data_IF_921101439979
#
_entry.id   IF_921101439979
#
_cell.length_a   1.000
_cell.length_b   1.000
_cell.length_c   1.000
_cell.angle_alpha   90.00
_cell.angle_beta   90.00
_cell.angle_gamma   90.00
#
_symmetry.space_group_name_H-M   'P 1'
#
loop_
_entity.id
_entity.type
_entity.pdbx_description
1 polymer ?
#
# COMPACT_ATOMS: atom_id res chain seq x y z
N UNK A 1 -3.66 11.84 2.90
CA UNK A 1 -2.49 11.81 2.37
C UNK A 1 -2.78 11.09 0.94
N UNK A 2 -4.06 10.47 0.33
CA UNK A 2 -4.10 10.20 -0.38
C UNK A 2 -5.26 10.94 -1.74
N UNK A 3 -5.30 10.70 -3.10
CA UNK A 3 -5.92 11.42 -3.96
C UNK A 3 -7.60 11.76 -3.57
N UNK A 4 -7.92 12.45 -3.88
CA UNK A 4 -9.18 13.00 -3.41
C UNK A 4 -10.59 11.73 -4.44
N UNK A 5 -9.93 11.60 -5.80
CA UNK A 5 -10.47 10.83 -6.72
C UNK A 5 -10.36 9.17 -6.02
N UNK A 6 -9.14 8.92 -4.83
CA UNK A 6 -9.36 7.38 -4.87
C UNK A 6 -10.47 7.14 -3.35
N UNK A 7 -10.82 8.41 -2.47
CA UNK A 7 -11.95 8.56 -1.96
C UNK A 7 -13.34 8.21 -2.57
N UNK A 8 -13.37 9.23 -3.56
CA UNK A 8 -14.57 9.19 -4.45
C UNK A 8 -14.97 7.48 -5.00
N UNK A 9 -13.74 7.01 -5.39
CA UNK A 9 -13.78 5.73 -6.14
C UNK A 9 -14.31 4.93 -5.25
N UNK A 10 -13.67 4.56 -3.80
CA UNK A 10 -14.37 3.91 -2.87
C UNK A 10 -15.72 3.87 -2.22
N UNK A 11 -15.82 5.04 -2.41
CA UNK A 11 -17.44 5.72 -1.64
C UNK A 11 -18.30 4.69 -2.87
N UNK A 12 -18.01 4.90 -4.30
CA UNK A 12 -19.10 4.50 -5.33
C UNK A 12 -18.56 3.29 -5.01
N UNK A 13 -17.57 2.29 -5.25
CA UNK A 13 -17.52 1.18 -5.51
C UNK A 13 -18.27 0.28 -3.79
N UNK A 14 -18.44 0.43 -2.83
CA UNK A 14 -19.06 0.92 -1.71
C UNK A 14 -20.29 0.84 -2.01
N UNK A 15 -20.84 1.60 -2.41
CA UNK A 15 -22.53 1.80 -2.41
C UNK A 15 -22.83 0.75 -3.67
N UNK A 16 -21.83 0.28 -5.03
CA UNK A 16 -22.55 -0.40 -5.78
C UNK A 16 -22.61 -1.91 -5.62
N UNK A 17 -21.61 -2.33 -4.91
CA UNK A 17 -20.94 -3.73 -4.67
C UNK A 17 -22.01 -4.23 -2.93
N UNK A 18 -22.75 -3.01 -1.94
CA UNK A 18 -23.07 -3.21 -1.06
C UNK A 18 -22.34 -3.65 -0.04
N UNK A 19 -20.72 -3.59 -0.12
CA UNK A 19 -19.46 -4.09 1.01
C UNK A 19 -19.45 -2.52 1.79
N UNK A 20 -18.80 -3.09 3.25
CA UNK A 20 -18.26 -2.41 4.30
C UNK A 20 -16.91 -2.08 4.24
N UNK A 21 -16.70 -0.87 4.11
CA UNK A 21 -15.27 -0.29 4.01
C UNK A 21 -14.88 0.19 5.27
N UNK A 22 -13.73 0.14 5.96
CA UNK A 22 -13.31 0.30 7.91
C UNK A 22 -11.96 0.95 7.17
N UNK A 23 -11.77 2.30 7.55
CA UNK A 23 -10.85 3.10 7.70
C UNK A 23 -10.26 2.90 8.81
N UNK A 24 -8.80 1.96 8.63
CA UNK A 24 -7.81 2.84 10.33
C UNK A 24 -6.55 3.08 9.45
N UNK A 25 -6.07 4.63 10.18
CA UNK A 25 -5.18 4.98 10.09
C UNK A 25 -4.33 5.03 11.75
N UNK A 26 -2.99 5.38 12.12
CA UNK A 26 -2.35 5.54 13.04
C UNK A 26 -3.24 7.41 13.51
N UNK A 27 -3.73 7.14 14.38
CA UNK A 27 -4.28 7.92 14.87
C UNK A 27 -3.98 9.05 15.83
N UNK A 28 -2.33 8.52 16.46
CA UNK A 28 -1.34 9.21 17.30
C UNK A 28 -0.55 10.38 15.98
N UNK A 29 -0.47 9.89 14.87
CA UNK A 29 0.42 10.69 14.02
C UNK A 29 -0.93 12.01 13.33
N UNK A 30 -2.13 11.96 13.98
CA UNK A 30 -3.24 13.00 13.24
C UNK A 30 -2.37 14.59 13.48
N UNK A 31 -2.93 15.33 12.47
CA UNK A 31 -2.11 16.63 12.78
C UNK A 31 -0.69 16.61 11.93
N UNK A 32 -0.36 15.66 11.74
CA UNK A 32 1.07 15.93 10.90
C UNK A 32 0.31 16.08 9.50
N UNK A 33 1.20 16.81 8.17
CA UNK A 33 1.06 17.05 7.39
C UNK A 33 2.13 16.65 6.05
N UNK A 34 2.15 16.10 5.74
CA UNK A 34 3.28 15.55 4.33
C UNK A 34 4.32 16.45 4.03
N UNK A 35 5.37 16.24 4.72
CA UNK A 35 7.21 17.00 4.40
C UNK A 35 7.37 17.56 5.80
N UNK A 36 6.44 17.00 6.62
CA UNK A 36 6.94 17.40 7.99
C UNK A 36 8.04 16.86 8.62
N UNK A 37 9.36 17.25 9.57
CA UNK A 37 9.78 16.65 10.43
C UNK A 37 9.53 16.37 11.71
N UNK A 38 9.30 15.04 11.86
CA UNK A 38 8.89 14.50 12.89
C UNK A 38 9.92 13.97 13.90
N UNK A 39 9.92 14.31 15.40
CA UNK A 39 11.06 13.63 16.25
C UNK A 39 10.35 12.53 16.95
N UNK A 40 11.41 11.95 16.80
CA UNK A 40 11.10 10.14 17.19
C UNK A 40 11.09 10.57 19.24
N UNK A 41 11.34 11.43 19.31
CA UNK A 41 11.25 11.50 21.12
C UNK A 41 9.94 12.34 21.21
N UNK A 42 8.88 12.43 20.62
CA UNK A 42 7.86 13.69 20.66
C UNK A 42 6.65 12.43 20.06
N UNK A 43 6.89 10.90 19.83
CA UNK A 43 6.17 9.65 19.01
C UNK A 43 5.39 9.74 20.87
N UNK A 44 4.29 8.79 20.82
CA UNK A 44 3.66 7.45 21.44
C UNK A 44 4.75 6.83 21.82
N UNK A 45 4.83 6.17 23.21
CA UNK A 45 5.84 4.89 23.38
C UNK A 45 5.76 3.80 22.83
N UNK A 46 4.60 3.24 22.31
CA UNK A 46 4.09 2.32 21.55
C UNK A 46 4.83 2.70 19.71
N UNK A 47 4.86 4.18 19.20
CA UNK A 47 5.06 4.35 17.89
C UNK A 47 6.82 3.95 17.60
N UNK A 48 7.34 4.26 19.35
CA UNK A 48 8.81 4.57 19.37
C UNK A 48 9.00 3.07 19.19
N UNK A 49 8.28 2.15 20.05
CA UNK A 49 8.43 0.84 19.95
C UNK A 49 8.69 0.24 19.04
N UNK A 50 7.64 0.85 18.09
CA UNK A 50 7.54 0.35 16.51
C UNK A 50 9.04 0.30 15.56
N UNK A 51 8.91 1.80 15.81
CA UNK A 51 10.03 2.33 15.33
C UNK A 51 11.96 1.26 15.29
N UNK A 52 11.26 1.05 16.92
CA UNK A 52 12.73 0.11 17.33
C UNK A 52 12.99 -1.31 16.77
N UNK A 53 11.93 -1.28 16.81
CA UNK A 53 11.69 -2.84 15.99
C UNK A 53 11.90 -2.69 14.54
N UNK A 54 11.98 -1.86 13.84
CA UNK A 54 12.06 -1.51 12.79
C UNK A 54 13.36 -1.24 12.55
N UNK A 55 13.95 -1.01 13.46
CA UNK A 55 15.72 -1.42 13.57
C UNK A 55 15.75 0.65 13.01
N UNK A 56 15.14 1.50 13.44
CA UNK A 56 15.26 2.82 12.90
C UNK A 56 15.89 3.52 14.26
N UNK A 57 17.03 4.19 14.11
CA UNK A 57 18.09 4.85 15.09
C UNK A 57 18.56 6.45 14.87
N UNK A 58 17.45 6.84 14.35
CA UNK A 58 17.59 8.42 13.67
C UNK A 58 16.56 8.57 14.66
N UNK A 59 16.83 10.29 14.73
CA UNK A 59 16.50 11.36 16.36
C UNK A 59 15.39 11.99 15.43
N UNK A 60 14.76 11.88 14.25
CA UNK A 60 13.67 12.33 13.58
C UNK A 60 13.72 12.02 11.93
N UNK A 61 12.34 12.55 11.60
CA UNK A 61 12.05 11.46 10.40
C UNK A 61 11.59 12.40 9.61
N UNK A 62 10.89 12.36 8.30
CA UNK A 62 10.02 13.30 7.07
C UNK A 62 8.46 12.47 7.16
N UNK A 63 7.80 12.84 7.56
CA UNK A 63 6.36 12.47 7.56
C UNK A 63 6.23 12.34 6.07
N UNK A 64 6.36 10.88 5.21
CA UNK A 64 6.38 10.70 3.74
C UNK A 64 6.64 9.01 3.87
N UNK A 65 5.73 8.83 2.45
CA UNK A 65 5.72 7.22 2.39
C UNK A 65 7.10 6.71 1.86
N UNK A 66 8.43 7.48 1.01
CA UNK A 66 9.35 7.44 0.66
C UNK A 66 10.07 7.31 2.12
N UNK A 67 10.05 7.71 3.30
CA UNK A 67 10.69 7.33 4.53
C UNK A 67 10.46 6.10 5.01
N UNK A 68 11.22 5.14 5.48
CA UNK A 68 10.82 3.93 5.87
C UNK A 68 10.12 4.13 7.42
N UNK A 69 10.55 5.12 8.18
CA UNK A 69 9.64 5.41 9.30
C UNK A 69 8.39 5.89 9.51
N UNK A 70 7.80 6.79 8.31
CA UNK A 70 7.06 7.75 7.91
C UNK A 70 5.92 6.16 7.42
N UNK A 71 6.69 5.30 6.41
CA UNK A 71 5.86 4.38 5.54
C UNK A 71 4.90 3.55 6.43
N UNK A 72 6.14 2.67 7.72
CA UNK A 72 5.70 1.73 8.95
C UNK A 72 4.85 2.44 9.59
N UNK A 73 4.91 3.82 10.04
CA UNK A 73 4.17 3.86 11.32
C UNK A 73 2.69 4.19 10.66
N UNK A 74 2.23 4.76 9.39
CA UNK A 74 0.96 4.90 8.47
C UNK A 74 1.02 4.18 7.74
N UNK A 75 0.80 2.77 7.48
CA UNK A 75 0.75 1.74 6.79
C UNK A 75 0.76 0.39 7.51
N UNK A 76 1.96 0.19 8.04
CA UNK A 76 2.28 -1.10 8.69
C UNK A 76 1.55 -1.30 10.09
N UNK A 77 1.80 -0.18 11.35
CA UNK A 77 1.40 -0.15 12.02
C UNK A 77 -0.01 -0.36 12.13
N UNK A 78 -0.73 1.09 11.64
CA UNK A 78 -2.49 0.66 11.37
C UNK A 78 -2.81 -0.44 10.72
N UNK A 79 -2.52 -1.40 9.90
CA UNK A 79 -2.87 -2.75 9.39
C UNK A 79 -2.68 -3.79 10.65
N UNK A 80 -1.80 -3.53 11.61
CA UNK A 80 -1.19 -4.78 12.17
C UNK A 80 -2.69 -4.46 13.72
N UNK A 81 -2.58 -3.32 14.09
CA UNK A 81 -3.90 -2.46 14.65
C UNK A 81 -5.28 -3.16 14.22
N UNK A 82 -5.73 -2.97 12.88
CA UNK A 82 -7.01 -3.03 12.40
C UNK A 82 -6.79 -5.26 12.14
N UNK A 83 -6.26 -5.42 12.26
CA UNK A 83 -6.25 -7.18 12.25
C UNK A 83 -6.22 -7.67 13.80
N UNK A 84 -5.40 -6.98 14.69
CA UNK A 84 -5.92 -7.36 15.94
C UNK A 84 -7.57 -6.95 16.55
N UNK A 85 -7.47 -5.90 16.53
CA UNK A 85 -8.95 -5.18 16.93
C UNK A 85 -10.34 -6.03 15.82
N UNK A 86 -9.91 -6.13 15.03
CA UNK A 86 -11.30 -6.93 14.18
C UNK A 86 -10.86 -8.17 13.86
N UNK A 87 -10.33 -8.61 15.44
CA UNK A 87 -9.67 -10.26 15.13
C UNK A 87 -9.77 -10.76 13.64
N UNK A 88 -8.80 -10.80 12.58
CA UNK A 88 -9.07 -10.76 11.19
C UNK A 88 -7.61 -12.03 11.30
N UNK A 89 -8.77 -13.39 11.06
CA UNK A 89 -8.06 -14.64 11.20
C UNK A 89 -7.11 -14.86 9.67
N UNK A 90 -7.94 -14.26 8.57
CA UNK A 90 -7.66 -14.42 7.03
C UNK A 90 -7.76 -13.12 6.53
N UNK A 91 -6.49 -12.75 6.09
CA UNK A 91 -6.43 -10.76 5.23
C UNK A 91 -6.31 -11.49 3.79
N UNK A 92 -6.96 -11.16 2.77
CA UNK A 92 -7.12 -11.54 1.53
C UNK A 92 -5.93 -10.31 0.79
N UNK A 93 -4.80 -10.75 -0.02
CA UNK A 93 -4.13 -8.98 -0.64
C UNK A 93 -4.09 -9.15 -1.91
N UNK A 94 -4.08 -8.02 -2.86
CA UNK A 94 -4.03 -7.90 -4.48
C UNK A 94 -2.33 -8.12 -4.73
N UNK A 95 -1.48 -8.91 -4.44
CA UNK A 95 -0.28 -8.59 -4.61
C UNK A 95 -0.09 -9.68 -6.05
N UNK A 96 0.93 -9.47 -6.54
CA UNK A 96 0.87 -10.46 -7.91
C UNK A 96 2.32 -10.89 -7.69
N UNK A 97 3.37 -11.84 -8.65
CA UNK A 97 4.65 -11.82 -8.24
C UNK A 97 4.68 -10.94 -9.65
N UNK A 98 4.72 -10.29 -10.85
CA UNK A 98 4.92 -9.94 -11.55
C UNK A 98 5.36 -8.68 -11.14
N UNK A 99 4.71 -7.77 -9.86
CA UNK A 99 4.36 -6.51 -9.41
C UNK A 99 5.92 -6.02 -8.98
N UNK A 100 6.47 -6.40 -8.50
CA UNK A 100 7.45 -5.90 -7.43
C UNK A 100 9.00 -7.40 -7.42
N UNK A 101 9.87 -7.41 -7.20
CA UNK A 101 10.73 -8.47 -7.35
C UNK A 101 10.39 -8.99 -5.80
N UNK A 102 10.35 -7.82 -4.86
CA UNK A 102 10.38 -8.31 -3.15
C UNK A 102 9.14 -9.45 -3.28
N UNK A 103 7.55 -9.66 -4.06
CA UNK A 103 6.55 -9.91 -3.95
C UNK A 103 6.94 -11.24 -4.63
N UNK A 104 8.20 -11.55 -5.62
CA UNK A 104 8.08 -13.04 -6.36
C UNK A 104 8.52 -14.44 -5.46
N UNK A 105 9.20 -14.38 -4.35
CA UNK A 105 8.35 -15.34 -3.45
C UNK A 105 7.48 -15.71 -2.55
N UNK A 106 6.34 -14.35 -2.88
CA UNK A 106 5.05 -14.94 -1.87
C UNK A 106 3.91 -16.22 -2.32
N UNK A 107 3.61 -16.87 -1.29
CA UNK A 107 2.69 -17.85 -1.38
C UNK A 107 1.68 -17.51 -1.40
N UNK A 108 0.20 -18.87 -1.71
CA UNK A 108 -0.75 -18.68 -2.10
C UNK A 108 -1.48 -17.93 -0.76
N UNK A 109 -0.73 -19.18 0.68
CA UNK A 109 -1.13 -18.90 1.92
C UNK A 109 0.14 -18.69 2.58
N UNK A 110 0.23 -17.48 3.51
CA UNK A 110 0.93 -16.97 4.19
C UNK A 110 1.24 -16.39 5.38
N UNK A 111 1.17 -17.49 6.32
CA UNK A 111 1.57 -17.23 8.17
C UNK A 111 1.75 -16.01 8.47
N UNK A 112 1.23 -15.17 8.89
CA UNK A 112 2.14 -13.98 9.77
C UNK A 112 1.74 -14.30 11.82
N UNK A 113 2.87 -13.84 12.27
CA UNK A 113 3.03 -13.61 13.65
C UNK A 113 2.64 -12.82 14.69
N UNK A 114 2.77 -11.65 14.09
CA UNK A 114 2.74 -10.21 14.52
C UNK A 114 2.07 -9.28 13.90
N UNK A 115 0.46 -8.97 14.13
CA UNK A 115 -0.36 -10.49 14.90
C UNK A 115 -0.79 -11.48 13.84
N UNK A 116 -1.12 -12.60 14.76
CA UNK A 116 -1.60 -13.81 14.19
C UNK A 116 -2.66 -13.90 12.65
N UNK A 117 -2.14 -13.62 11.92
CA UNK A 117 -3.07 -14.12 10.90
C UNK A 117 -2.46 -14.82 9.71
N UNK A 118 -3.41 -15.40 8.82
CA UNK A 118 -3.19 -15.71 7.23
C UNK A 118 -3.14 -14.51 5.87
N UNK A 119 -2.10 -14.18 5.32
CA UNK A 119 -2.07 -13.86 3.98
C UNK A 119 -3.16 -14.28 3.45
N UNK A 120 -3.85 -14.14 1.87
CA UNK A 120 -4.27 -15.39 1.17
C UNK A 120 -4.31 -14.18 0.11
N UNK A 121 -3.80 -14.94 -1.06
CA UNK A 121 -2.98 -14.07 -2.11
C UNK A 121 -3.81 -14.92 -3.46
N UNK A 122 -5.11 -14.26 -4.01
CA UNK A 122 -5.80 -14.87 -4.67
C UNK A 122 -5.48 -15.22 -6.28
N UNK A 123 -4.26 -14.15 -6.62
CA UNK A 123 -4.03 -13.49 -8.02
C UNK A 123 -2.32 -13.81 -8.01
N UNK A 124 -1.71 -14.10 -7.36
CA UNK A 124 -0.55 -14.15 -7.71
C UNK A 124 0.30 -14.76 -8.96
N UNK A 125 -0.72 -15.56 -9.70
CA UNK A 125 -0.28 -15.79 -10.92
C UNK A 125 -0.43 -14.80 -12.32
N UNK A 126 -1.80 -13.88 -11.94
CA UNK A 126 -2.41 -12.91 -12.90
C UNK A 126 -0.63 -11.50 -12.76
N UNK A 127 -0.70 -11.57 -14.48
CA UNK A 127 0.16 -10.59 -14.80
C UNK A 127 -0.89 -9.13 -14.73
N UNK A 128 -0.31 -8.52 -14.76
CA UNK A 128 -0.92 -6.61 -15.17
C UNK A 128 -2.07 -6.93 -16.78
N UNK A 129 -1.13 -7.33 -17.58
CA UNK A 129 -2.23 -7.66 -18.47
C UNK A 129 -3.46 -8.69 -18.21
N UNK A 130 -3.74 -9.25 -17.40
CA UNK A 130 -4.52 -10.14 -16.93
C UNK A 130 -5.50 -9.24 -16.13
N UNK A 131 -4.88 -9.13 -15.11
CA UNK A 131 -6.14 -7.75 -14.67
C UNK A 131 -6.95 -7.21 -15.13
N UNK A 132 -5.72 -6.50 -16.39
CA UNK A 132 -6.41 -5.43 -16.96
C UNK A 132 -7.38 -6.20 -18.20
N UNK A 133 -7.58 -6.87 -18.49
CA UNK A 133 -8.57 -7.82 -19.83
C UNK A 133 -9.44 -8.21 -18.65
N UNK A 134 -9.41 -8.53 -17.46
CA UNK A 134 -10.54 -9.41 -16.37
C UNK A 134 -11.14 -8.34 -16.20
N UNK A 135 -10.51 -7.31 -15.96
CA UNK A 135 -11.59 -5.85 -15.50
C UNK A 135 -12.07 -5.12 -16.64
N UNK A 136 -11.78 -5.15 -17.96
CA UNK A 136 -12.44 -4.37 -18.65
C UNK A 136 -13.17 -5.12 -19.45
N UNK A 137 -12.72 -6.78 -19.20
CA UNK A 137 -14.00 -7.46 -20.22
C UNK A 137 -15.30 -8.17 -19.30
N UNK A 138 -15.08 -7.53 -17.86
CA UNK A 138 -16.16 -7.79 -16.81
C UNK A 138 -16.85 -6.22 -17.01
N UNK A 139 -16.46 -5.59 -17.05
CA UNK A 139 -16.98 -3.57 -16.84
C UNK A 139 -17.05 -3.67 -15.26
N UNK A 140 -15.84 -4.26 -14.33
CA UNK A 140 -15.74 -3.99 -13.04
C UNK A 140 -15.31 -2.30 -13.07
N UNK A 141 -15.84 -1.68 -11.78
CA UNK A 141 -15.40 0.09 -11.63
C UNK A 141 -13.44 0.55 -12.00
N UNK A 142 -13.53 0.79 -12.49
CA UNK A 142 -12.27 1.17 -12.62
C UNK A 142 -11.73 2.83 -12.02
N UNK A 143 -10.18 2.99 -11.25
CA UNK A 143 -9.95 4.32 -10.93
C UNK A 143 -9.97 5.41 -11.68
N UNK A 144 -10.63 6.65 -11.73
CA UNK A 144 -10.44 7.00 -13.24
C UNK A 144 -9.07 7.96 -12.80
N UNK A 145 -8.38 8.04 -11.92
CA UNK A 145 -6.26 8.15 -13.06
C UNK A 145 -6.06 7.26 -13.17
N UNK A 146 -6.68 5.76 -13.36
CA UNK A 146 -5.93 4.93 -14.67
C UNK A 146 -5.89 5.49 -16.13
N UNK A 147 -7.09 6.14 -16.47
CA UNK A 147 -7.54 6.62 -17.29
C UNK A 147 -6.59 8.04 -17.66
N UNK A 148 -6.02 8.38 -16.97
CA UNK A 148 -5.18 9.86 -17.18
C UNK A 148 -3.94 9.51 -16.72
N UNK A 149 -3.15 7.94 -17.23
CA UNK A 149 -1.79 7.78 -17.25
C UNK A 149 -1.30 7.25 -15.77
N UNK A 150 -1.56 7.40 -14.91
CA UNK A 150 -1.15 6.38 -13.58
C UNK A 150 -1.39 5.06 -13.88
N UNK A 151 -0.68 4.01 -13.38
CA UNK A 151 -0.05 2.84 -13.28
C UNK A 151 -0.02 1.73 -12.10
N UNK A 152 0.30 2.76 -11.21
CA UNK A 152 -0.05 1.97 -9.75
C UNK A 152 0.14 3.43 -8.67
N UNK A 153 -0.75 3.13 -7.51
CA UNK A 153 -1.52 4.66 -6.70
C UNK A 153 -1.38 4.05 -5.26
N UNK A 154 -0.57 5.40 -5.03
CA UNK A 154 -0.14 5.56 -2.88
C UNK A 154 -1.39 6.75 -2.42
N UNK A 155 -0.52 7.62 -2.04
CA UNK A 155 -0.59 8.83 -1.60
C UNK A 155 -0.17 10.00 -2.95
N UNK A 156 -1.04 11.02 -2.90
CA UNK A 156 -0.92 11.82 -3.87
C UNK A 156 0.27 12.75 -4.30
N UNK A 157 1.43 12.84 -3.14
CA UNK A 157 2.70 13.63 -3.14
C UNK A 157 3.65 12.51 -3.81
N UNK A 158 3.81 11.39 -3.37
CA UNK A 158 4.61 10.48 -4.25
C UNK A 158 4.19 9.56 -5.43
N UNK A 159 2.85 9.54 -5.75
CA UNK A 159 2.68 8.89 -7.08
C UNK A 159 3.14 9.75 -7.72
N UNK A 160 3.49 8.99 -8.91
CA UNK A 160 3.73 10.09 -10.63
C UNK A 160 2.84 9.16 -11.71
N UNK A 161 2.47 9.97 -12.53
CA UNK A 161 2.21 9.82 -13.91
C UNK A 161 3.10 9.58 -14.46
N UNK A 162 3.05 7.83 -15.34
CA UNK A 162 4.10 7.67 -16.42
C UNK A 162 3.55 7.72 -17.79
N UNK A 163 2.74 8.37 -17.80
CA UNK A 163 2.06 8.04 -19.45
C UNK A 163 0.80 9.17 -19.68
N UNK A 164 0.64 9.38 -20.82
CA UNK A 164 -0.95 10.69 -21.31
C UNK A 164 -1.78 9.05 -21.43
N UNK A 165 -1.69 7.84 -21.72
CA UNK A 165 -2.46 6.57 -22.24
C UNK A 165 -3.11 6.43 -20.82
N UNK A 166 -3.93 5.66 -20.89
CA UNK A 166 -4.55 4.74 -20.39
C UNK A 166 -3.99 3.80 -19.60
N UNK A 167 -3.63 3.21 -18.55
CA UNK A 167 -2.90 2.22 -17.89
C UNK A 167 -2.91 1.37 -18.81
N UNK A 168 -3.83 0.24 -19.31
CA UNK A 168 -4.14 -1.40 -20.05
C UNK A 168 -4.04 -0.48 -21.72
N UNK A 169 -3.30 0.56 -22.06
CA UNK A 169 -2.77 0.82 -23.57
C UNK A 169 -1.40 1.35 -23.14
N UNK A 170 -0.92 1.10 -21.77
CA UNK A 170 0.72 1.44 -21.64
C UNK A 170 1.33 0.06 -22.09
N UNK A 171 2.96 0.63 -21.96
CA UNK A 171 4.10 -0.62 -22.58
C UNK A 171 4.01 -1.59 -21.18
N UNK A 172 2.57 -2.51 -21.22
CA UNK A 172 2.73 -3.50 -19.57
C UNK A 172 4.11 -4.76 -19.48
N UNK A 173 4.97 -4.78 -20.75
CA UNK A 173 5.21 -5.81 -20.85
C UNK A 173 6.87 -5.29 -20.42
N UNK A 174 7.03 -4.07 -20.99
CA UNK A 174 8.40 -4.12 -20.87
C UNK A 174 8.78 -2.64 -19.90
N UNK A 175 7.94 -2.44 -18.94
CA UNK A 175 7.91 -1.27 -18.15
C UNK A 175 7.56 -1.61 -16.60
N UNK A 176 8.05 -1.72 -16.06
CA UNK A 176 7.10 -1.75 -14.63
C UNK A 176 5.93 -1.28 -14.41
N UNK A 177 5.11 -1.95 -13.82
CA UNK A 177 4.13 -1.18 -13.01
C UNK A 177 3.84 -0.10 -12.00
N UNK A 178 5.20 -0.58 -10.92
CA UNK A 178 5.25 0.64 -10.32
C UNK A 178 6.52 1.34 -10.18
N UNK A 179 6.44 2.17 -11.40
CA UNK A 179 8.04 2.87 -11.87
C UNK A 179 7.52 4.54 -11.12
N UNK A 180 5.64 4.80 -11.41
CA UNK A 180 5.74 6.12 -10.58
C UNK A 180 5.59 6.21 -9.43
N UNK A 181 6.15 5.06 -8.76
CA UNK A 181 6.40 4.54 -6.62
C UNK A 181 7.61 5.31 -6.32
N UNK A 182 7.42 6.30 -5.12
CA UNK A 182 8.67 6.68 -4.60
C UNK A 182 9.06 5.51 -3.79
N UNK A 183 8.35 4.46 -3.04
CA UNK A 183 8.63 3.58 -1.78
C UNK A 183 10.01 2.74 -2.88
N UNK A 184 9.88 2.33 -4.16
CA UNK A 184 10.16 1.28 -4.78
C UNK A 184 11.58 1.44 -5.44
N UNK A 185 12.31 2.24 -4.77
CA UNK A 185 13.64 3.06 -4.66
C UNK A 185 14.60 2.10 -4.22
N UNK A 186 15.65 1.85 -3.95
CA UNK A 186 15.85 1.15 -2.93
C UNK A 186 15.36 -0.12 -2.07
N UNK A 187 16.47 0.18 -1.17
CA UNK A 187 15.65 -0.98 -0.12
C UNK A 187 14.59 -1.42 0.75
N UNK A 188 13.70 -0.30 0.18
CA UNK A 188 12.72 -0.03 1.77
C UNK A 188 11.59 -1.03 1.30
N UNK A 189 11.37 -1.77 0.49
CA UNK A 189 10.10 -2.76 0.40
C UNK A 189 10.40 -3.89 0.87
N UNK A 190 11.96 -4.43 1.11
CA UNK A 190 12.52 -5.52 1.61
C UNK A 190 12.42 -5.49 2.62
N UNK A 191 12.68 -4.21 3.30
CA UNK A 191 12.76 -3.74 4.99
C UNK A 191 11.53 -4.06 5.45
N UNK A 192 10.22 -3.15 4.82
CA UNK A 192 9.14 -3.27 5.05
C UNK A 192 8.62 -4.30 5.08
N UNK A 193 8.90 -5.34 4.25
CA UNK A 193 8.03 -6.58 4.01
C UNK A 193 8.59 -7.54 5.14
N UNK A 194 9.55 -7.45 6.07
CA UNK A 194 10.06 -8.44 6.74
C UNK A 194 9.35 -7.58 8.35
N UNK A 195 8.70 -6.87 8.34
CA UNK A 195 8.72 -6.10 9.36
C UNK A 195 6.28 -6.17 9.34
N UNK A 196 6.30 -6.68 7.92
CA UNK A 196 5.13 -6.79 7.77
C UNK A 196 4.13 -5.81 7.16
N UNK A 197 4.79 -5.34 5.68
CA UNK A 197 4.15 -4.60 4.69
C UNK A 197 3.71 -5.19 4.15
N UNK A 198 2.99 -5.34 3.05
CA UNK A 198 2.52 -6.18 1.76
C UNK A 198 3.14 -6.19 1.40
#
# INVERSE_FOLDING_TARGET
MHFDETWEFIERVKKEWGVSVVVKGNERLKGHKYGDVVKVSELSREDREELQRLGYNREEFVFALNNIAGNHLLKTVPLKEAVKDLKIDALIVGVRWDENPARASETFFSPREDPPHTRVHTILLFTERDIWEFTLGNRLPVHPLYYKGYRSLDDKYETKKVSDKPAWEQNLENTPERVGRAQDKGNIMEILRRHGYM
#
